data_IF_413494590645
#
_entry.id   IF_413494590645
#
_cell.length_a   1.000
_cell.length_b   1.000
_cell.length_c   1.000
_cell.angle_alpha   90.00
_cell.angle_beta   90.00
_cell.angle_gamma   90.00
#
_symmetry.space_group_name_H-M   'P 1'
#
loop_
_entity.id
_entity.type
_entity.pdbx_description
1 polymer ?
#
# COMPACT_ATOMS: atom_id res chain seq x y z
N UNK A 1 40.03 -21.43 5.68
CA UNK A 1 39.77 -20.09 5.81
C UNK A 1 41.51 -19.45 6.08
N UNK A 2 42.19 -18.92 5.79
CA UNK A 2 43.68 -18.68 5.80
C UNK A 2 43.86 -17.56 6.76
N UNK A 3 44.45 -17.89 7.97
CA UNK A 3 44.58 -16.86 8.63
C UNK A 3 45.81 -16.38 8.81
N UNK A 4 45.13 -14.83 8.72
CA UNK A 4 45.60 -13.47 7.80
C UNK A 4 46.27 -12.91 8.77
N UNK A 5 47.64 -12.06 9.25
CA UNK A 5 48.33 -11.63 10.82
C UNK A 5 48.09 -10.28 9.93
N UNK A 6 48.48 -9.41 11.54
CA UNK A 6 48.30 -8.00 11.01
C UNK A 6 49.40 -7.15 9.81
N UNK A 7 49.54 -6.48 8.76
CA UNK A 7 50.42 -6.21 7.80
C UNK A 7 50.36 -7.01 6.63
N UNK A 8 49.52 -8.00 6.61
CA UNK A 8 49.65 -8.53 5.44
C UNK A 8 48.91 -8.49 4.24
N UNK A 9 49.27 -8.25 3.03
CA UNK A 9 48.55 -8.22 1.94
C UNK A 9 47.76 -9.05 1.55
N UNK A 10 46.81 -9.40 2.10
CA UNK A 10 45.66 -10.46 1.62
C UNK A 10 44.47 -9.30 1.03
N UNK A 11 43.86 -9.34 -0.29
CA UNK A 11 42.99 -9.00 -0.84
C UNK A 11 41.72 -9.10 -0.39
N UNK A 12 41.48 -10.06 0.46
CA UNK A 12 40.03 -10.43 0.94
C UNK A 12 39.98 -9.71 2.18
N UNK A 13 40.81 -8.84 2.90
CA UNK A 13 41.11 -7.77 4.48
C UNK A 13 42.08 -6.37 3.78
N UNK A 14 42.43 -6.19 3.18
CA UNK A 14 43.26 -5.70 2.78
C UNK A 14 42.55 -4.18 3.33
N UNK A 15 41.93 -3.59 3.05
CA UNK A 15 41.10 -2.40 3.52
C UNK A 15 41.08 -2.19 5.48
N UNK A 16 41.32 -3.16 6.21
CA UNK A 16 40.48 -3.02 7.47
C UNK A 16 42.24 -3.61 7.97
N UNK A 17 43.11 -3.87 7.61
CA UNK A 17 44.41 -3.99 8.07
C UNK A 17 45.74 -3.24 7.38
N UNK A 18 45.76 -2.42 6.86
CA UNK A 18 46.15 -1.16 6.48
C UNK A 18 47.51 -0.96 7.51
N UNK A 19 48.93 -0.53 7.50
CA UNK A 19 49.17 -0.41 8.79
C UNK A 19 49.11 1.19 9.03
N UNK A 20 48.19 2.08 8.31
CA UNK A 20 47.54 3.62 8.96
C UNK A 20 46.45 3.77 9.47
N UNK A 21 45.83 1.80 9.68
CA UNK A 21 44.61 1.72 10.10
C UNK A 21 44.74 0.38 11.61
N UNK A 22 45.57 1.16 12.52
CA UNK A 22 45.62 -0.01 13.90
C UNK A 22 44.72 -0.31 14.55
N UNK A 23 43.32 -0.19 13.92
CA UNK A 23 42.32 -0.40 14.81
C UNK A 23 42.60 -1.56 15.72
N UNK A 24 43.24 -2.51 15.48
CA UNK A 24 43.16 -3.98 15.95
C UNK A 24 44.54 -3.81 17.36
N UNK A 25 45.79 -3.44 16.70
CA UNK A 25 46.55 -3.01 17.85
C UNK A 25 45.65 -2.04 18.78
N UNK A 26 45.40 -0.82 18.71
CA UNK A 26 45.05 0.16 19.30
C UNK A 26 43.55 -0.74 20.36
N UNK A 27 42.70 -1.48 19.45
CA UNK A 27 41.68 -2.21 20.68
C UNK A 27 42.52 -3.20 21.78
N UNK A 28 43.30 -4.03 21.05
CA UNK A 28 44.56 -5.03 22.01
C UNK A 28 44.72 -3.80 23.20
N UNK A 29 46.02 -2.81 22.71
CA UNK A 29 46.17 -2.02 23.96
C UNK A 29 45.77 -0.92 24.27
N UNK A 30 44.70 -0.29 23.90
CA UNK A 30 43.94 0.63 24.37
C UNK A 30 42.99 0.76 25.58
N UNK A 31 42.09 -0.70 25.07
CA UNK A 31 41.25 -0.70 26.02
C UNK A 31 41.05 -1.48 27.27
N UNK A 32 41.19 -0.28 28.49
CA UNK A 32 41.23 -0.42 29.91
C UNK A 32 40.96 -2.24 30.41
N UNK A 33 41.62 -2.61 31.01
CA UNK A 33 41.81 -4.18 31.08
C UNK A 33 40.20 -4.58 32.33
N UNK A 34 39.83 -3.79 32.59
CA UNK A 34 38.20 -4.33 33.18
C UNK A 34 37.47 -4.33 32.03
N UNK A 35 37.31 -4.00 31.00
CA UNK A 35 36.13 -3.93 30.40
C UNK A 35 36.66 -5.36 29.52
N UNK A 36 37.39 -5.72 29.44
CA UNK A 36 38.39 -6.93 28.71
C UNK A 36 37.73 -7.84 29.49
N UNK A 37 37.80 -7.92 30.76
CA UNK A 37 37.05 -8.91 32.05
C UNK A 37 35.64 -8.91 32.16
N UNK A 38 35.23 -7.84 31.27
CA UNK A 38 33.22 -8.07 31.82
C UNK A 38 32.41 -8.47 31.02
N UNK A 39 32.79 -9.48 29.95
CA UNK A 39 32.34 -10.79 29.35
C UNK A 39 32.49 -12.08 30.08
N UNK A 40 33.62 -12.55 30.80
CA UNK A 40 34.06 -13.31 31.46
C UNK A 40 33.10 -13.17 32.65
N UNK A 41 33.69 -12.13 33.22
CA UNK A 41 32.81 -12.30 34.60
C UNK A 41 31.02 -12.23 34.37
N UNK A 42 30.74 -12.02 33.30
CA UNK A 42 28.98 -11.72 33.29
C UNK A 42 28.76 -13.42 33.00
N UNK A 43 29.68 -13.73 32.05
CA UNK A 43 29.38 -15.09 31.96
C UNK A 43 29.56 -16.63 33.01
N UNK A 44 29.92 -16.19 33.63
CA UNK A 44 30.61 -16.74 34.98
C UNK A 44 29.64 -16.74 36.14
N UNK A 45 29.40 -15.60 36.20
CA UNK A 45 28.26 -15.28 36.71
C UNK A 45 26.79 -15.97 36.36
N UNK A 46 26.57 -15.84 34.84
CA UNK A 46 25.42 -16.05 34.29
C UNK A 46 24.94 -18.06 34.59
N UNK A 47 26.32 -18.48 34.40
CA UNK A 47 26.43 -20.11 34.57
C UNK A 47 25.83 -20.58 36.07
N UNK A 48 26.81 -19.87 36.85
CA UNK A 48 26.16 -20.08 38.29
C UNK A 48 24.81 -19.98 38.65
N UNK A 49 24.37 -18.68 38.00
CA UNK A 49 22.98 -18.30 38.48
C UNK A 49 21.96 -19.48 37.79
N UNK A 50 22.37 -19.88 36.50
CA UNK A 50 21.49 -21.41 35.87
C UNK A 50 21.78 -22.57 36.31
N UNK A 51 23.24 -23.00 36.71
CA UNK A 51 22.93 -24.20 37.56
C UNK A 51 22.48 -23.61 39.14
N UNK A 52 22.37 -22.84 39.87
CA UNK A 52 21.40 -22.74 40.73
C UNK A 52 20.31 -22.95 41.18
N UNK A 53 19.45 -22.03 39.58
CA UNK A 53 18.44 -22.37 39.41
C UNK A 53 17.59 -23.80 38.91
N UNK A 54 18.40 -24.62 38.30
CA UNK A 54 18.43 -25.68 37.33
C UNK A 54 18.36 -27.04 39.03
N UNK A 55 19.40 -26.65 39.92
CA UNK A 55 18.73 -27.14 41.38
C UNK A 55 18.19 -27.32 41.91
N UNK A 56 17.02 -25.81 41.68
CA UNK A 56 16.26 -25.45 42.81
C UNK A 56 14.60 -25.62 41.68
N UNK A 57 14.87 -25.91 40.66
CA UNK A 57 14.31 -25.95 39.27
C UNK A 57 12.51 -26.39 39.68
N UNK A 58 12.13 -27.43 40.17
CA UNK A 58 10.61 -27.65 40.57
C UNK A 58 10.15 -26.51 41.37
N UNK A 59 10.78 -26.45 42.17
CA UNK A 59 10.07 -25.35 43.24
C UNK A 59 9.77 -23.94 42.42
N UNK A 60 11.16 -23.10 42.29
CA UNK A 60 11.37 -22.13 41.03
C UNK A 60 10.65 -22.05 40.20
N UNK A 61 10.49 -22.84 39.49
CA UNK A 61 9.88 -22.90 37.80
C UNK A 61 8.32 -23.02 38.18
N UNK A 62 7.46 -23.85 39.09
CA UNK A 62 6.39 -23.88 39.35
C UNK A 62 5.99 -22.71 39.95
N UNK A 63 6.44 -21.82 40.76
CA UNK A 63 6.01 -20.61 41.28
C UNK A 63 6.30 -19.61 40.52
N UNK A 64 6.92 -19.69 39.49
CA UNK A 64 7.07 -18.55 38.22
C UNK A 64 5.74 -18.65 37.49
N UNK A 65 5.91 -19.84 37.13
CA UNK A 65 4.56 -20.32 36.11
C UNK A 65 3.17 -20.20 36.41
N UNK A 66 2.58 -20.23 37.98
CA UNK A 66 1.54 -20.12 38.83
C UNK A 66 1.63 -18.33 38.87
N UNK A 67 2.71 -17.68 38.73
CA UNK A 67 3.08 -16.01 38.85
C UNK A 67 1.97 -16.03 37.28
N UNK A 68 1.21 -14.36 37.62
CA UNK A 68 0.60 -14.15 36.34
C UNK A 68 1.34 -13.25 35.65
N UNK A 69 2.93 -12.79 35.88
CA UNK A 69 3.87 -12.44 35.16
C UNK A 69 4.70 -13.02 34.77
N UNK A 70 4.93 -14.26 35.69
CA UNK A 70 5.96 -14.99 34.97
C UNK A 70 5.48 -15.68 33.68
N UNK A 71 3.78 -16.77 33.98
CA UNK A 71 3.41 -16.93 33.14
C UNK A 71 3.62 -16.32 31.59
N UNK A 72 3.06 -14.73 31.74
CA UNK A 72 2.88 -13.81 30.53
C UNK A 72 4.29 -13.69 30.00
N UNK A 73 5.44 -13.87 30.67
CA UNK A 73 6.66 -13.96 30.11
C UNK A 73 7.31 -15.02 29.26
N UNK A 74 7.03 -16.44 30.05
CA UNK A 74 6.83 -17.53 29.96
C UNK A 74 6.09 -17.97 28.34
N UNK A 75 4.90 -16.77 27.95
CA UNK A 75 4.08 -16.98 26.95
C UNK A 75 4.72 -16.42 26.10
N UNK A 76 5.53 -15.44 26.23
CA UNK A 76 5.91 -14.63 24.95
C UNK A 76 7.40 -14.83 25.03
N UNK A 77 7.80 -15.60 25.75
CA UNK A 77 9.71 -15.98 25.08
C UNK A 77 9.46 -17.13 24.48
N UNK A 78 8.18 -18.40 25.01
CA UNK A 78 8.15 -19.73 23.87
C UNK A 78 7.52 -19.66 23.15
N UNK A 79 6.27 -18.54 22.75
CA UNK A 79 5.96 -18.02 21.65
C UNK A 79 6.89 -17.25 20.39
N UNK A 80 8.15 -17.52 21.03
CA UNK A 80 9.11 -16.09 19.91
C UNK A 80 9.05 -14.85 19.74
N UNK A 81 8.59 -14.44 21.00
CA UNK A 81 7.97 -12.99 20.74
C UNK A 81 6.99 -12.21 20.01
N UNK A 82 5.64 -13.60 19.77
CA UNK A 82 4.72 -12.82 18.68
C UNK A 82 5.16 -12.35 17.47
N UNK A 83 6.20 -11.75 17.10
CA UNK A 83 5.85 -10.97 15.81
C UNK A 83 5.78 -12.26 14.41
N UNK A 84 5.52 -13.50 14.68
CA UNK A 84 4.87 -14.13 13.48
C UNK A 84 3.43 -14.07 13.34
N UNK A 85 2.57 -13.73 14.78
CA UNK A 85 1.37 -13.68 14.86
C UNK A 85 0.80 -12.48 14.66
N UNK A 86 1.65 -11.35 15.04
CA UNK A 86 1.35 -9.89 14.67
C UNK A 86 1.58 -9.17 13.29
N UNK A 87 2.39 -10.28 12.38
CA UNK A 87 2.57 -10.28 11.44
C UNK A 87 1.32 -10.94 10.37
N UNK A 88 0.93 -12.12 10.76
CA UNK A 88 -0.46 -12.96 10.12
C UNK A 88 -1.27 -11.96 10.74
N UNK A 89 -1.79 -11.65 11.74
CA UNK A 89 -2.84 -10.85 12.11
C UNK A 89 -2.73 -9.56 11.43
N UNK A 90 -2.11 -8.57 11.08
CA UNK A 90 -1.50 -7.46 10.36
C UNK A 90 -1.52 -7.53 9.22
N UNK A 91 -0.92 -8.29 8.51
CA UNK A 91 -0.75 -8.12 6.93
C UNK A 91 -1.45 -9.43 6.62
N UNK A 92 -1.25 -10.43 6.82
CA UNK A 92 -1.55 -11.39 5.94
C UNK A 92 -3.42 -11.91 6.33
N UNK A 93 -4.10 -11.31 7.32
CA UNK A 93 -5.57 -10.85 7.23
C UNK A 93 -5.80 -9.68 6.66
N UNK A 94 -5.02 -8.23 7.05
CA UNK A 94 -5.65 -7.71 6.06
C UNK A 94 -5.74 -7.16 4.98
N UNK A 95 -4.33 -7.68 4.07
CA UNK A 95 -4.66 -7.96 2.65
C UNK A 95 -5.68 -7.84 1.71
N UNK A 96 -6.29 -10.07 2.16
CA UNK A 96 -6.95 -10.52 0.89
C UNK A 96 -8.19 -9.36 1.08
N UNK A 97 -8.67 -8.74 2.48
CA UNK A 97 -9.81 -8.58 2.38
C UNK A 97 -9.81 -6.85 1.96
N UNK A 98 -8.45 -5.97 1.86
CA UNK A 98 -8.48 -4.61 1.57
C UNK A 98 -8.46 -5.16 -0.61
N UNK A 99 -8.02 -5.97 -0.78
CA UNK A 99 -7.56 -6.22 -2.24
C UNK A 99 -8.96 -6.73 -2.52
N UNK A 100 -10.27 -7.69 -2.14
CA UNK A 100 -11.19 -7.95 -2.16
C UNK A 100 -11.96 -6.98 -2.49
N UNK A 101 -12.12 -6.27 -1.23
CA UNK A 101 -13.36 -5.13 -1.39
C UNK A 101 -13.02 -4.18 -2.41
N UNK A 102 -11.86 -3.76 -2.34
CA UNK A 102 -11.65 -2.17 -3.00
C UNK A 102 -11.30 -2.72 -4.65
N UNK A 103 -10.16 -3.77 -4.96
CA UNK A 103 -9.62 -3.85 -6.29
C UNK A 103 -10.89 -4.66 -7.12
N UNK A 104 -11.78 -5.48 -6.62
CA UNK A 104 -12.40 -6.57 -7.05
C UNK A 104 -13.93 -6.32 -7.06
N UNK A 105 -14.46 -5.71 -6.16
CA UNK A 105 -15.80 -5.52 -5.71
C UNK A 105 -16.15 -4.14 -6.35
N UNK A 106 -15.51 -3.03 -5.75
CA UNK A 106 -15.86 -1.95 -5.74
C UNK A 106 -16.00 -1.26 -7.54
N UNK A 107 -15.33 -2.11 -8.22
CA UNK A 107 -15.14 -1.86 -10.00
C UNK A 107 -16.07 -2.88 -10.31
N UNK A 108 -15.79 -3.50 -10.31
CA UNK A 108 -16.30 -4.76 -11.07
C UNK A 108 -18.25 -5.10 -11.10
N UNK A 109 -18.38 -4.73 -9.87
CA UNK A 109 -19.75 -4.87 -9.34
C UNK A 109 -20.50 -3.82 -9.11
N UNK A 110 -19.93 -2.98 -8.46
CA UNK A 110 -20.04 -1.41 -8.20
C UNK A 110 -20.21 -0.32 -9.32
N UNK A 111 -18.70 0.04 -9.94
CA UNK A 111 -19.44 0.69 -11.14
C UNK A 111 -20.17 0.38 -12.52
N UNK A 112 -19.66 -1.06 -12.90
CA UNK A 112 -20.56 -1.90 -14.03
C UNK A 112 -21.74 -2.00 -13.78
N UNK A 113 -22.14 -2.31 -12.82
CA UNK A 113 -23.63 -2.26 -12.29
C UNK A 113 -24.46 -1.29 -12.53
N UNK A 114 -24.06 -0.08 -11.98
CA UNK A 114 -23.94 1.38 -12.38
C UNK A 114 -24.21 1.77 -13.47
N UNK A 115 -23.31 1.54 -14.13
CA UNK A 115 -22.96 1.96 -15.70
C UNK A 115 -23.47 1.22 -16.73
N UNK A 116 -24.08 -0.14 -16.34
CA UNK A 116 -24.75 -0.93 -17.40
C UNK A 116 -26.71 -0.88 -16.94
N UNK A 117 -26.77 -1.95 -16.62
CA UNK A 117 -28.45 -2.41 -16.36
C UNK A 117 -29.03 -1.98 -15.53
N UNK A 118 -28.48 -1.03 -14.36
CA UNK A 118 -29.16 -0.32 -13.44
C UNK A 118 -28.99 1.51 -14.07
N UNK A 119 -28.20 1.95 -14.19
CA UNK A 119 -27.89 3.17 -14.29
C UNK A 119 -28.10 3.48 -15.86
N UNK A 120 -27.84 3.07 -16.95
CA UNK A 120 -29.22 3.19 -18.00
C UNK A 120 -30.71 3.67 -18.13
N UNK A 121 -31.36 2.56 -17.35
CA UNK A 121 -32.72 3.04 -17.04
C UNK A 121 -33.25 3.67 -16.69
N UNK A 122 -33.03 3.90 -15.71
CA UNK A 122 -32.92 4.69 -14.67
C UNK A 122 -32.68 6.26 -14.87
N UNK A 123 -31.66 6.53 -15.53
CA UNK A 123 -31.32 7.71 -16.60
C UNK A 123 -31.71 8.18 -17.56
N UNK A 124 -32.58 7.29 -18.12
CA UNK A 124 -33.64 7.38 -19.56
C UNK A 124 -34.90 7.64 -18.76
N UNK A 125 -35.47 7.16 -18.28
CA UNK A 125 -36.40 7.29 -17.06
C UNK A 125 -37.05 8.57 -16.62
N UNK A 126 -35.28 9.33 -15.65
CA UNK A 126 -35.63 10.15 -15.06
C UNK A 126 -36.06 11.50 -16.36
N UNK A 127 -34.86 11.45 -17.38
CA UNK A 127 -35.11 12.16 -18.52
C UNK A 127 -36.65 12.15 -19.33
N UNK A 128 -37.04 11.49 -19.25
CA UNK A 128 -38.48 10.97 -20.15
C UNK A 128 -39.08 11.51 -18.71
N UNK A 129 -39.41 11.13 -17.88
CA UNK A 129 -39.86 12.18 -16.87
C UNK A 129 -40.06 13.65 -16.95
N UNK A 130 -38.48 14.42 -17.12
CA UNK A 130 -38.54 15.29 -17.15
C UNK A 130 -39.00 16.32 -18.71
N UNK A 131 -38.87 15.49 -19.80
CA UNK A 131 -39.62 15.96 -20.92
C UNK A 131 -40.90 15.82 -20.67
N UNK A 132 -41.70 14.49 -20.20
CA UNK A 132 -43.10 15.01 -19.95
C UNK A 132 -43.29 16.14 -19.46
N UNK A 133 -42.77 16.50 -18.54
CA UNK A 133 -42.94 17.80 -17.47
C UNK A 133 -42.88 18.70 -18.49
N UNK A 134 -41.75 19.25 -19.08
CA UNK A 134 -41.87 20.22 -20.24
C UNK A 134 -43.11 20.29 -20.93
N UNK A 135 -43.95 19.36 -20.93
CA UNK A 135 -44.96 19.09 -22.07
C UNK A 135 -46.15 19.55 -21.77
N UNK A 136 -46.14 19.68 -20.29
CA UNK A 136 -47.36 19.89 -19.64
C UNK A 136 -48.55 20.95 -19.96
N UNK A 137 -48.37 21.78 -21.35
CA UNK A 137 -49.00 23.03 -21.54
C UNK A 137 -48.75 24.11 -20.90
N UNK A 138 -48.36 24.66 -19.64
CA UNK A 138 -47.64 26.04 -19.33
C UNK A 138 -46.86 26.76 -20.69
N UNK A 139 -46.26 26.58 -20.90
CA UNK A 139 -45.00 27.25 -21.41
C UNK A 139 -45.06 27.76 -22.73
N UNK A 140 -46.24 26.95 -23.66
CA UNK A 140 -46.19 27.07 -25.40
C UNK A 140 -46.33 28.65 -25.94
N UNK A 141 -47.31 29.13 -25.28
CA UNK A 141 -46.92 30.42 -26.05
C UNK A 141 -45.68 31.59 -25.74
N UNK A 142 -45.10 31.56 -24.95
CA UNK A 142 -43.45 31.68 -24.80
C UNK A 142 -42.84 30.58 -25.53
N UNK A 143 -42.69 29.25 -25.93
CA UNK A 143 -41.84 28.59 -26.52
C UNK A 143 -41.90 28.75 -28.04
N UNK A 144 -43.16 28.73 -28.71
CA UNK A 144 -43.58 28.47 -29.92
C UNK A 144 -42.59 30.00 -31.22
N UNK A 145 -42.95 31.21 -30.21
CA UNK A 145 -41.87 32.12 -30.89
C UNK A 145 -40.01 32.57 -30.45
N UNK A 146 -40.11 32.19 -29.12
CA UNK A 146 -38.76 31.63 -28.90
C UNK A 146 -38.00 30.43 -30.44
N UNK A 147 -38.84 29.49 -29.90
CA UNK A 147 -38.19 28.00 -30.79
C UNK A 147 -38.12 28.91 -32.64
N UNK A 148 -38.96 29.61 -33.24
CA UNK A 148 -38.71 30.45 -34.44
C UNK A 148 -37.85 31.62 -34.58
N UNK A 149 -37.39 32.17 -33.59
CA UNK A 149 -36.51 32.92 -33.67
C UNK A 149 -35.34 32.36 -33.66
N UNK A 150 -35.16 31.45 -32.79
CA UNK A 150 -33.68 30.74 -32.53
C UNK A 150 -33.21 29.81 -33.88
N UNK A 151 -34.64 29.35 -34.78
CA UNK A 151 -34.52 28.66 -35.78
C UNK A 151 -33.54 29.77 -36.74
N UNK A 152 -34.39 30.57 -36.89
CA UNK A 152 -33.58 31.67 -37.79
C UNK A 152 -32.31 31.94 -37.84
N UNK A 153 -32.05 32.29 -36.45
CA UNK A 153 -31.02 32.63 -35.93
C UNK A 153 -29.75 31.56 -36.19
N UNK A 154 -30.21 30.05 -35.74
CA UNK A 154 -29.47 29.61 -36.15
C UNK A 154 -29.25 29.44 -37.83
N UNK A 155 -30.43 29.20 -38.61
CA UNK A 155 -29.67 29.23 -40.07
C UNK A 155 -28.82 30.45 -40.15
N UNK A 156 -29.27 31.57 -39.92
CA UNK A 156 -28.44 33.09 -40.60
C UNK A 156 -26.85 32.48 -39.91
N UNK A 157 -26.85 31.80 -38.59
CA UNK A 157 -25.39 31.75 -38.01
C UNK A 157 -24.53 30.88 -39.14
N UNK A 158 -25.38 29.61 -39.53
CA UNK A 158 -25.03 28.85 -40.76
C UNK A 158 -24.40 29.54 -41.91
N UNK A 159 -24.47 30.44 -42.66
CA UNK A 159 -24.05 31.16 -43.74
C UNK A 159 -22.77 31.72 -42.80
N UNK A 160 -22.59 31.92 -42.05
CA UNK A 160 -21.08 32.58 -41.12
C UNK A 160 -20.00 31.41 -41.07
N UNK A 161 -20.74 30.59 -40.83
CA UNK A 161 -19.95 29.01 -40.05
C UNK A 161 -19.55 28.83 -41.98
N UNK A 162 -20.29 28.58 -42.76
CA UNK A 162 -20.39 28.16 -44.24
C UNK A 162 -18.54 28.37 -45.17
N UNK A 163 -18.02 29.84 -44.94
CA UNK A 163 -16.79 29.59 -45.30
C UNK A 163 -15.62 29.13 -44.55
N UNK A 164 -15.84 28.49 -43.26
CA UNK A 164 -14.75 28.06 -42.82
C UNK A 164 -14.95 26.63 -42.49
N UNK A 165 -16.70 25.74 -43.29
CA UNK A 165 -16.50 24.35 -42.96
C UNK A 165 -16.67 24.11 -44.72
N UNK A 166 -15.38 23.56 -45.02
CA UNK A 166 -15.35 23.24 -46.44
C UNK A 166 -16.24 22.21 -46.93
N UNK A 167 -17.19 22.40 -48.02
CA UNK A 167 -18.03 21.68 -48.02
C UNK A 167 -17.67 19.72 -49.00
N UNK A 168 -16.29 20.25 -49.52
CA UNK A 168 -15.48 18.72 -49.59
C UNK A 168 -14.82 18.02 -48.59
N UNK A 169 -14.51 18.87 -47.54
CA UNK A 169 -14.23 18.09 -46.20
C UNK A 169 -15.17 17.13 -45.39
N UNK A 170 -16.33 17.96 -45.41
CA UNK A 170 -16.77 17.47 -44.91
C UNK A 170 -17.97 16.24 -45.76
N UNK A 171 -18.01 16.66 -46.85
CA UNK A 171 -18.21 15.11 -47.35
C UNK A 171 -16.96 13.84 -47.56
N UNK A 172 -16.34 14.45 -47.75
CA UNK A 172 -15.10 13.38 -47.09
C UNK A 172 -15.56 12.42 -45.58
N UNK A 173 -15.68 13.36 -45.01
CA UNK A 173 -15.79 12.63 -43.45
C UNK A 173 -16.87 11.53 -43.51
N UNK A 174 -18.06 12.32 -44.11
CA UNK A 174 -19.51 11.53 -43.89
C UNK A 174 -19.26 10.41 -44.46
N UNK A 175 -18.50 10.11 -45.62
CA UNK A 175 -18.33 9.18 -46.30
C UNK A 175 -17.15 8.07 -45.72
N UNK A 176 -16.36 8.20 -45.06
CA UNK A 176 -15.03 8.12 -44.27
C UNK A 176 -15.85 6.78 -42.82
N UNK A 177 -17.09 7.76 -42.56
CA UNK A 177 -17.83 6.98 -41.12
C UNK A 177 -18.78 5.99 -41.68
N UNK A 178 -18.99 6.03 -42.98
CA UNK A 178 -20.21 4.92 -43.44
C UNK A 178 -19.20 3.79 -43.80
N UNK A 179 -17.70 3.57 -43.96
CA UNK A 179 -16.82 2.43 -44.41
C UNK A 179 -16.02 2.43 -43.07
N UNK A 180 -16.14 1.50 -42.29
CA UNK A 180 -15.59 1.11 -41.02
C UNK A 180 -13.98 0.77 -41.21
#
# INVERSE_FOLDING_TARGET
DMMIGLGTNSRANSLSVLPKNEILAESEFAAPTVIKLIPILFSTLGAFVAYHVNLVADQFQRAFETSTSGNRLYCSLNKRWFPDQVFNDFLVRSFPCFGYEVSFEAPDKGAIEILGPYGIPHTFRQLAKRMSQLQSGYHYAFAMPLGSTLLVTFSRMWDLLSPWVDNRSSFISIASSFFP
#
